data_IF_725766465874
#
_entry.id   IF_725766465874
#
_cell.length_a   1.000
_cell.length_b   1.000
_cell.length_c   1.000
_cell.angle_alpha   90.00
_cell.angle_beta   90.00
_cell.angle_gamma   90.00
#
_symmetry.space_group_name_H-M   'P 1'
#
loop_
_entity.id
_entity.type
_entity.pdbx_description
1 polymer ?
#
# COMPACT_ATOMS: atom_id res chain seq x y z
N UNK A 1 -8.95 15.56 -7.32
CA UNK A 1 -8.50 13.69 -7.83
C UNK A 1 -7.51 13.12 -8.87
N UNK A 2 -6.39 13.96 -8.82
CA UNK A 2 -5.04 13.70 -9.27
C UNK A 2 -4.40 12.75 -8.51
N UNK A 3 -4.33 12.66 -7.06
CA UNK A 3 -3.42 12.00 -6.32
C UNK A 3 -3.99 10.68 -6.76
N UNK A 4 -5.07 10.30 -6.37
CA UNK A 4 -6.01 9.44 -6.32
C UNK A 4 -5.66 8.74 -7.51
N UNK A 5 -5.71 9.43 -8.49
CA UNK A 5 -5.81 8.93 -10.21
C UNK A 5 -4.25 8.68 -10.17
N UNK A 6 -3.41 9.20 -10.00
CA UNK A 6 -1.88 9.33 -10.38
C UNK A 6 -1.49 7.95 -9.61
N UNK A 7 -1.88 7.72 -8.23
CA UNK A 7 -1.63 5.99 -8.16
C UNK A 7 -2.16 4.94 -8.36
N UNK A 8 -3.77 5.17 -9.12
CA UNK A 8 -4.69 4.44 -9.72
C UNK A 8 -5.18 3.61 -8.23
N UNK A 9 -5.84 4.45 -7.20
CA UNK A 9 -6.88 4.31 -6.57
C UNK A 9 -8.22 4.53 -7.27
N UNK A 10 -8.07 5.69 -7.89
CA UNK A 10 -9.59 5.84 -8.46
C UNK A 10 -9.56 5.42 -10.50
N UNK A 11 -10.40 4.28 -10.70
CA UNK A 11 -10.74 4.58 -11.95
C UNK A 11 -10.63 6.06 -12.81
N UNK A 12 -10.40 6.13 -13.96
CA UNK A 12 -10.03 6.90 -15.19
C UNK A 12 -11.87 7.86 -14.81
N UNK A 13 -12.51 7.03 -15.10
CA UNK A 13 -14.26 7.71 -15.10
C UNK A 13 -14.74 7.29 -14.20
N UNK A 14 -14.32 7.61 -12.92
CA UNK A 14 -14.93 7.05 -12.07
C UNK A 14 -15.82 8.13 -11.50
N UNK A 15 -17.40 8.04 -11.10
CA UNK A 15 -18.03 9.19 -11.03
C UNK A 15 -18.00 9.60 -9.41
N UNK A 16 -17.31 8.95 -8.38
CA UNK A 16 -16.93 9.80 -7.03
C UNK A 16 -15.38 8.48 -6.28
N UNK A 17 -15.11 9.21 -5.19
CA UNK A 17 -13.72 8.40 -4.74
C UNK A 17 -14.44 7.21 -3.73
N UNK A 18 -15.07 6.40 -4.24
CA UNK A 18 -16.14 5.78 -2.89
C UNK A 18 -14.67 3.77 -3.50
N UNK A 19 -14.04 4.06 -4.47
CA UNK A 19 -14.18 2.78 -4.65
C UNK A 19 -12.92 1.88 -4.14
N UNK A 20 -11.94 2.01 -3.26
CA UNK A 20 -11.08 1.45 -2.53
C UNK A 20 -10.37 1.67 -2.01
N UNK A 21 -9.88 1.13 -0.61
CA UNK A 21 -9.01 1.59 0.38
C UNK A 21 -7.93 0.79 0.37
N UNK A 22 -6.89 1.64 -0.23
CA UNK A 22 -5.46 1.24 -0.77
C UNK A 22 -4.35 2.06 0.39
N UNK A 23 -3.65 0.96 0.52
CA UNK A 23 -2.58 1.40 0.97
C UNK A 23 -0.92 1.21 1.05
N UNK A 24 0.09 2.31 0.30
CA UNK A 24 1.23 2.07 -0.08
C UNK A 24 2.40 1.92 1.11
N UNK A 25 3.06 1.40 0.88
CA UNK A 25 4.35 1.43 1.59
C UNK A 25 5.48 1.96 0.76
N UNK A 26 6.24 2.94 1.24
CA UNK A 26 6.85 3.85 0.38
C UNK A 26 8.43 3.86 1.16
N UNK A 27 9.09 3.49 0.33
CA UNK A 27 10.82 3.46 1.54
C UNK A 27 11.31 5.33 1.13
N UNK A 28 12.25 5.34 1.56
CA UNK A 28 13.27 6.78 1.97
C UNK A 28 14.06 7.06 0.21
N UNK A 29 13.46 6.15 -0.79
CA UNK A 29 13.92 6.30 -1.74
C UNK A 29 12.82 6.72 -3.13
N UNK A 30 11.82 6.56 -2.04
CA UNK A 30 10.78 6.98 -2.51
C UNK A 30 9.66 5.69 -3.60
N UNK A 31 10.82 4.51 -3.37
CA UNK A 31 9.98 3.25 -4.31
C UNK A 31 8.70 2.71 -3.44
N UNK A 32 7.63 2.35 -4.20
CA UNK A 32 6.79 1.71 -3.50
C UNK A 32 7.23 0.21 -3.35
N UNK A 33 7.13 -0.20 -2.08
CA UNK A 33 7.95 -1.68 -2.03
C UNK A 33 6.71 -2.74 -1.88
N UNK A 34 5.37 -1.97 -1.06
CA UNK A 34 4.07 -2.90 -1.04
C UNK A 34 2.72 -2.29 -1.70
N UNK A 35 2.13 -2.38 -1.83
CA UNK A 35 0.55 -1.90 -2.45
C UNK A 35 -0.70 -3.69 -1.59
N UNK A 36 -1.68 -2.92 -0.40
CA UNK A 36 -2.85 -3.37 -0.07
C UNK A 36 -4.05 -2.73 -0.36
N UNK A 37 -5.16 -3.66 -1.15
CA UNK A 37 -5.96 -3.66 -1.26
C UNK A 37 -7.36 -3.89 -1.04
N UNK A 38 -8.15 -3.06 -0.01
CA UNK A 38 -8.98 -3.52 0.49
C UNK A 38 -10.33 -3.10 0.15
N UNK A 39 -11.53 -3.53 -0.41
CA UNK A 39 -12.76 -3.28 -0.58
C UNK A 39 -13.74 -1.90 0.77
N UNK A 40 -14.36 -1.22 0.10
CA UNK A 40 -14.66 0.25 1.47
C UNK A 40 -15.44 -0.52 2.65
N UNK A 41 -15.93 -1.91 2.50
CA UNK A 41 -16.65 -2.48 3.51
C UNK A 41 -15.67 -3.27 4.61
N UNK A 42 -14.53 -3.40 4.46
CA UNK A 42 -13.64 -4.19 4.88
C UNK A 42 -12.31 -3.11 5.71
N UNK A 43 -12.21 -3.61 7.16
CA UNK A 43 -11.31 -2.57 7.67
C UNK A 43 -10.19 -2.97 7.04
N UNK A 44 -8.64 -2.64 7.16
CA UNK A 44 -7.48 -3.06 6.93
C UNK A 44 -6.86 -3.25 8.36
N UNK A 45 -6.15 -4.57 8.48
CA UNK A 45 -5.62 -5.26 9.60
C UNK A 45 -4.48 -3.99 9.87
N UNK A 46 -4.17 -3.12 10.82
CA UNK A 46 -3.00 -2.76 11.15
C UNK A 46 -1.68 -3.63 11.65
N UNK A 47 -1.98 -4.47 12.44
CA UNK A 47 -0.80 -5.21 12.59
C UNK A 47 -0.04 -6.18 11.57
N UNK A 48 -0.38 -6.54 10.28
CA UNK A 48 0.07 -7.00 9.02
C UNK A 48 0.76 -5.72 8.27
N UNK A 49 0.22 -4.94 8.45
CA UNK A 49 0.72 -3.21 8.23
C UNK A 49 2.52 -3.10 8.94
N UNK A 50 2.34 -3.01 9.77
CA UNK A 50 3.47 -3.07 10.83
C UNK A 50 4.43 -4.37 10.75
N UNK A 51 3.55 -5.48 10.63
CA UNK A 51 4.61 -6.61 10.43
C UNK A 51 5.13 -6.59 8.76
N UNK A 52 4.91 -6.01 7.75
CA UNK A 52 5.33 -5.81 6.25
C UNK A 52 6.56 -4.63 6.65
N UNK A 53 5.85 -3.74 7.10
CA UNK A 53 7.08 -2.82 7.27
C UNK A 53 8.17 -3.53 7.84
N UNK A 54 8.05 -3.71 8.59
CA UNK A 54 9.29 -4.78 9.36
C UNK A 54 9.86 -5.63 8.68
N UNK A 55 9.11 -6.37 8.02
CA UNK A 55 9.92 -7.72 7.39
C UNK A 55 10.48 -6.72 6.14
N UNK A 56 10.06 -5.49 5.49
CA UNK A 56 10.71 -5.23 4.31
C UNK A 56 12.37 -4.60 5.05
N UNK A 57 12.14 -3.66 6.00
CA UNK A 57 13.37 -3.52 6.81
C UNK A 57 14.37 -4.46 7.30
N UNK A 58 14.10 -5.27 7.18
CA UNK A 58 14.82 -6.61 7.58
C UNK A 58 15.36 -7.21 6.75
N UNK A 59 14.55 -7.30 5.41
CA UNK A 59 15.32 -7.80 4.02
C UNK A 59 16.19 -6.90 3.41
N UNK A 60 15.85 -5.69 3.46
CA UNK A 60 16.59 -4.60 2.80
C UNK A 60 18.29 -4.87 3.87
N UNK A 61 17.72 -4.66 4.89
CA UNK A 61 19.04 -4.74 5.88
C UNK A 61 19.92 -6.18 5.77
N UNK A 62 19.40 -7.34 5.72
CA UNK A 62 20.14 -8.58 6.14
C UNK A 62 20.28 -9.02 4.13
N UNK A 63 20.05 -8.50 3.55
CA UNK A 63 19.96 -8.69 2.14
C UNK A 63 19.42 -10.40 2.05
N UNK A 64 18.35 -10.27 2.75
CA UNK A 64 17.73 -12.28 2.85
C UNK A 64 15.88 -11.87 2.64
N UNK A 65 15.50 -13.00 2.65
CA UNK A 65 13.97 -12.99 2.37
C UNK A 65 13.62 -13.38 4.31
N UNK A 66 12.10 -13.02 4.32
CA UNK A 66 11.43 -12.61 5.41
C UNK A 66 10.13 -13.78 5.23
N UNK A 67 10.06 -15.03 5.02
CA UNK A 67 9.08 -15.39 4.93
C UNK A 67 7.68 -15.75 6.10
#
# INVERSE_FOLDING_TARGET
MAIAQGYGMIAADAPDSSTVRVSYIIDPEGIIRAISWYPMNVGRSIDELLRLVAALQIADREKASTP
#
